data_IF_253585393493
#
_entry.id   IF_253585393493
#
_cell.length_a   1.000
_cell.length_b   1.000
_cell.length_c   1.000
_cell.angle_alpha   90.00
_cell.angle_beta   90.00
_cell.angle_gamma   90.00
#
_symmetry.space_group_name_H-M   'P 1'
#
loop_
_entity.id
_entity.type
_entity.pdbx_description
1 polymer ?
#
# COMPACT_ATOMS: atom_id res chain seq x y z
N UNK A 1 13.03 3.18 -9.85
CA UNK A 1 13.45 2.03 -9.47
C UNK A 1 14.12 1.04 -9.98
N UNK A 2 13.54 0.73 -11.31
CA UNK A 2 14.94 -0.26 -11.90
C UNK A 2 16.09 0.16 -12.13
N UNK A 3 16.26 1.45 -12.82
CA UNK A 3 17.48 2.04 -12.36
C UNK A 3 18.53 2.32 -11.24
N UNK A 4 18.16 2.19 -9.99
CA UNK A 4 18.79 2.83 -9.20
C UNK A 4 19.44 1.18 -9.17
N UNK A 5 18.12 -0.22 -9.05
CA UNK A 5 18.57 -1.46 -8.33
C UNK A 5 19.55 -1.62 -9.91
N UNK A 6 19.12 -1.55 -11.25
CA UNK A 6 20.06 -2.04 -12.39
C UNK A 6 21.76 -1.64 -11.84
N UNK A 7 21.66 0.20 -11.45
CA UNK A 7 22.85 0.81 -11.09
C UNK A 7 23.68 0.30 -10.04
N UNK A 8 23.10 0.06 -8.78
CA UNK A 8 23.61 -1.07 -7.32
C UNK A 8 23.46 0.39 -6.77
N UNK A 9 22.54 1.28 -7.14
CA UNK A 9 22.58 2.37 -6.13
C UNK A 9 21.86 1.87 -5.09
N UNK A 10 21.13 1.56 -4.62
CA UNK A 10 19.71 0.65 -3.54
C UNK A 10 20.21 -0.93 -3.67
N UNK A 11 20.32 -1.34 -2.11
CA UNK A 11 20.28 -2.86 -2.12
C UNK A 11 18.80 -3.64 -2.47
N UNK A 12 17.61 -2.73 -2.32
CA UNK A 12 16.44 -2.95 -2.34
C UNK A 12 15.35 -2.20 -2.21
N UNK A 13 14.08 -2.06 -1.55
CA UNK A 13 13.17 -1.11 -1.55
C UNK A 13 11.94 -1.74 -1.00
N UNK A 14 10.79 -0.63 -0.32
CA UNK A 14 9.72 -0.65 0.12
C UNK A 14 8.82 -0.87 -1.22
N UNK A 15 7.98 -2.05 -0.98
CA UNK A 15 6.66 -1.75 -2.17
C UNK A 15 5.68 -2.18 -2.02
N UNK A 16 4.10 -2.04 -2.47
CA UNK A 16 2.95 -3.34 -2.10
C UNK A 16 3.55 -4.60 -2.96
N UNK A 17 2.66 -5.52 -2.30
CA UNK A 17 2.89 -7.00 -2.47
C UNK A 17 2.84 -7.57 -4.07
N UNK A 18 1.53 -6.79 -5.00
CA UNK A 18 2.21 -6.55 -6.32
C UNK A 18 2.28 -5.67 -7.15
N UNK A 19 2.48 -5.53 -8.43
CA UNK A 19 3.04 -4.65 -9.68
C UNK A 19 4.67 -4.50 -9.53
N UNK A 20 5.74 -5.47 -9.04
CA UNK A 20 6.91 -5.06 -9.63
C UNK A 20 7.37 -5.81 -10.72
N UNK A 21 6.58 -6.61 -11.56
CA UNK A 21 6.29 -7.21 -13.07
C UNK A 21 6.56 -6.04 -13.88
N UNK A 22 5.31 -4.84 -13.40
CA UNK A 22 5.09 -3.68 -14.32
C UNK A 22 6.13 -3.40 -14.79
N UNK A 23 7.41 -2.88 -14.53
CA UNK A 23 8.63 -2.14 -14.56
C UNK A 23 10.01 -3.26 -14.61
N UNK A 24 9.56 -3.98 -14.89
CA UNK A 24 10.76 -5.24 -14.93
C UNK A 24 11.46 -5.18 -13.51
N UNK A 25 10.75 -4.90 -12.08
CA UNK A 25 11.74 -4.70 -10.98
C UNK A 25 12.43 -6.54 -10.73
N UNK A 26 11.51 -7.48 -11.25
CA UNK A 26 11.37 -9.02 -10.70
C UNK A 26 13.21 -9.37 -11.36
N UNK A 27 13.77 -8.66 -12.10
CA UNK A 27 15.05 -8.58 -12.91
C UNK A 27 16.54 -8.57 -11.62
N UNK A 28 15.80 -7.73 -10.73
CA UNK A 28 16.94 -7.46 -9.86
C UNK A 28 16.17 -7.69 -8.46
N UNK A 29 15.13 -8.53 -8.15
CA UNK A 29 15.03 -8.43 -6.92
C UNK A 29 14.97 -9.96 -6.45
N UNK A 30 15.55 -10.01 -5.48
CA UNK A 30 16.18 -11.69 -5.06
C UNK A 30 15.42 -11.86 -3.70
N UNK A 31 14.45 -11.12 -3.18
CA UNK A 31 13.99 -11.78 -2.26
C UNK A 31 12.77 -10.46 -1.48
N UNK A 32 11.85 -11.13 -1.45
CA UNK A 32 10.94 -10.58 -0.45
C UNK A 32 10.91 -10.64 1.20
N UNK A 33 10.52 -10.05 1.97
CA UNK A 33 10.26 -10.27 3.05
C UNK A 33 9.04 -10.25 3.87
N UNK A 34 8.27 -11.53 4.63
CA UNK A 34 7.35 -11.45 5.13
C UNK A 34 6.96 -11.70 6.59
N UNK A 35 6.21 -10.79 7.34
CA UNK A 35 4.98 -10.58 6.50
C UNK A 35 4.93 -9.26 6.23
N UNK A 36 4.64 -8.91 5.18
CA UNK A 36 4.12 -7.31 5.05
C UNK A 36 3.47 -6.61 5.90
N UNK A 37 3.22 -5.05 6.26
CA UNK A 37 2.92 -4.35 6.91
C UNK A 37 2.11 -3.22 6.01
N UNK A 38 1.10 -2.35 6.80
CA UNK A 38 0.44 -1.32 6.69
C UNK A 38 -0.73 -2.26 4.99
N UNK A 39 -1.57 -1.36 4.71
CA UNK A 39 -2.44 -1.19 3.42
C UNK A 39 -1.92 -0.16 2.63
N UNK A 40 -1.83 -0.38 1.11
CA UNK A 40 -1.47 0.59 0.08
C UNK A 40 -2.70 1.60 -0.22
N UNK A 41 -2.28 2.75 -0.02
CA UNK A 41 -3.96 3.91 -0.26
C UNK A 41 -3.22 4.21 -1.79
N UNK A 42 -3.96 4.04 -2.39
CA UNK A 42 -4.08 5.00 -3.79
C UNK A 42 -5.74 5.59 -4.15
N UNK A 43 -5.58 6.90 -3.91
CA UNK A 43 -6.88 7.61 -4.05
C UNK A 43 -6.99 8.59 -5.59
N UNK A 44 -8.59 8.65 -6.22
CA UNK A 44 -8.74 9.72 -6.74
C UNK A 44 -9.13 11.14 -6.32
N UNK A 45 -8.34 11.82 -6.38
CA UNK A 45 -8.24 13.04 -6.15
C UNK A 45 -8.63 13.99 -7.08
N UNK A 46 -9.97 15.01 -6.78
CA UNK A 46 -10.51 16.39 -7.04
C UNK A 46 -10.25 17.57 -6.39
N UNK A 47 -9.50 18.06 -7.25
CA UNK A 47 -9.83 19.64 -7.07
C UNK A 47 -11.15 20.40 -6.46
N UNK A 48 -10.79 21.34 -5.46
CA UNK A 48 -11.98 21.49 -4.33
C UNK A 48 -13.14 22.37 -5.31
N UNK A 49 -12.45 23.22 -6.09
CA UNK A 49 -13.06 25.01 -6.47
C UNK A 49 -13.46 23.61 -7.74
N UNK A 50 -13.16 22.82 -8.35
CA UNK A 50 -13.55 22.30 -10.30
C UNK A 50 -14.54 21.81 -9.07
N UNK A 51 -14.48 20.85 -7.67
CA UNK A 51 -15.99 19.66 -7.08
C UNK A 51 -16.55 20.93 -7.15
N UNK A 52 -16.60 21.82 -6.15
CA UNK A 52 -17.98 22.98 -5.90
C UNK A 52 -18.19 23.58 -7.15
N UNK A 53 -17.76 23.73 -8.39
CA UNK A 53 -18.60 23.99 -9.79
C UNK A 53 -19.44 23.07 -10.25
N UNK A 54 -19.41 21.85 -10.13
CA UNK A 54 -20.09 20.88 -10.56
C UNK A 54 -21.69 21.29 -10.20
N UNK A 55 -22.65 21.09 -11.25
CA UNK A 55 -23.98 20.99 -10.51
C UNK A 55 -24.12 19.68 -9.93
N UNK A 56 -25.37 19.85 -8.73
CA UNK A 56 -25.97 18.63 -7.91
C UNK A 56 -25.92 17.01 -8.78
N UNK A 57 -26.51 17.32 -10.04
CA UNK A 57 -26.28 16.23 -10.78
C UNK A 57 -25.08 15.36 -11.07
N UNK A 58 -24.25 16.19 -11.48
CA UNK A 58 -22.83 15.62 -11.84
C UNK A 58 -22.36 15.53 -10.82
N UNK A 59 -22.11 15.83 -9.67
CA UNK A 59 -21.68 15.56 -8.00
C UNK A 59 -22.29 14.54 -7.95
N UNK A 60 -23.44 14.01 -7.89
CA UNK A 60 -23.83 12.47 -7.46
C UNK A 60 -23.58 11.95 -8.71
N UNK A 61 -23.68 11.81 -9.79
CA UNK A 61 -22.99 10.99 -10.91
C UNK A 61 -21.29 10.46 -10.44
N UNK A 62 -20.53 11.71 -10.40
CA UNK A 62 -19.09 11.16 -10.11
C UNK A 62 -19.44 10.61 -8.42
N UNK A 63 -19.98 10.74 -7.77
CA UNK A 63 -20.00 10.18 -6.54
C UNK A 63 -20.26 8.34 -6.57
N UNK A 64 -21.16 8.45 -7.39
CA UNK A 64 -22.07 6.81 -7.52
C UNK A 64 -20.99 5.85 -8.30
N UNK A 65 -20.37 6.94 -9.42
CA UNK A 65 -19.24 5.79 -10.19
C UNK A 65 -17.63 5.86 -9.26
N UNK A 66 -17.88 7.35 -8.70
CA UNK A 66 -16.26 6.57 -7.59
C UNK A 66 -16.68 5.40 -6.56
N UNK A 67 -17.62 4.93 -5.57
CA UNK A 67 -18.70 3.92 -5.04
C UNK A 67 -18.45 3.03 -6.06
N UNK A 68 -18.90 3.18 -6.91
CA UNK A 68 -18.83 1.57 -8.37
C UNK A 68 -17.68 1.59 -8.25
N UNK A 69 -16.59 1.91 -8.57
CA UNK A 69 -15.39 1.49 -8.45
C UNK A 69 -14.85 0.86 -6.92
N UNK A 70 -14.78 1.66 -5.85
CA UNK A 70 -14.58 1.29 -4.52
C UNK A 70 -15.05 -0.34 -4.38
N UNK A 71 -16.19 -0.52 -5.03
CA UNK A 71 -16.90 -1.67 -5.06
C UNK A 71 -16.10 -2.70 -5.86
N UNK A 72 -15.67 -2.69 -6.49
CA UNK A 72 -14.39 -3.56 -7.49
C UNK A 72 -13.20 -3.68 -6.30
N UNK A 73 -12.65 -3.50 -5.08
CA UNK A 73 -11.65 -3.43 -4.56
C UNK A 73 -11.26 -4.77 -4.10
N UNK A 74 -12.55 -5.61 -3.84
CA UNK A 74 -12.04 -7.71 -3.99
C UNK A 74 -11.34 -7.72 -4.53
N UNK A 75 -10.92 -7.33 -6.17
CA UNK A 75 -9.85 -8.07 -6.93
C UNK A 75 -8.45 -7.75 -5.82
N UNK A 76 -8.16 -6.88 -4.95
CA UNK A 76 -6.82 -6.75 -4.81
C UNK A 76 -6.67 -7.53 -3.64
N UNK A 77 -7.28 -8.31 -3.27
CA UNK A 77 -6.74 -9.73 -2.66
C UNK A 77 -6.75 -10.78 -3.34
N UNK A 78 -7.44 -10.68 -4.17
CA UNK A 78 -7.66 -11.85 -5.46
C UNK A 78 -5.94 -11.53 -6.51
N UNK A 79 -5.60 -9.80 -6.20
CA UNK A 79 -4.56 -9.66 -7.19
C UNK A 79 -2.84 -10.27 -6.57
N UNK A 80 -2.84 -9.95 -5.17
CA UNK A 80 -2.07 -9.78 -3.82
C UNK A 80 -1.84 -11.61 -4.14
N UNK A 81 -2.53 -12.59 -4.32
CA UNK A 81 -2.37 -14.02 -4.31
C UNK A 81 -1.70 -14.91 -5.58
N UNK A 82 -2.12 -13.67 -6.98
CA UNK A 82 -1.47 -13.71 -7.83
C UNK A 82 -0.28 -13.55 -8.18
N UNK A 83 -0.13 -11.98 -7.70
CA UNK A 83 1.51 -11.97 -7.29
C UNK A 83 2.53 -12.65 -6.69
N UNK A 84 2.19 -12.95 -5.63
CA UNK A 84 2.74 -14.12 -4.95
C UNK A 84 3.26 -15.38 -5.10
N UNK A 85 2.40 -15.73 -5.94
CA UNK A 85 2.50 -16.66 -7.15
C UNK A 85 3.60 -16.84 -8.16
N UNK A 86 3.39 -15.09 -8.67
CA UNK A 86 4.44 -14.87 -9.87
C UNK A 86 5.50 -14.53 -9.40
N UNK A 87 5.50 -14.34 -8.04
CA UNK A 87 6.86 -13.77 -7.57
C UNK A 87 7.82 -15.14 -7.44
N UNK A 88 7.13 -15.97 -6.43
CA UNK A 88 7.34 -17.21 -6.30
C UNK A 88 8.11 -18.07 -7.55
N UNK A 89 7.10 -18.06 -9.08
CA UNK A 89 7.36 -18.16 -9.93
C UNK A 89 8.91 -18.09 -10.54
N UNK A 90 8.66 -16.33 -10.97
CA UNK A 90 10.20 -15.70 -11.05
C UNK A 90 11.64 -16.02 -10.21
N UNK A 91 11.28 -17.55 -8.83
CA UNK A 91 12.61 -17.34 -8.77
C UNK A 91 12.71 -16.45 -6.86
N UNK A 92 11.73 -15.43 -6.86
CA UNK A 92 12.32 -14.83 -5.60
C UNK A 92 11.85 -15.33 -4.44
N UNK A 93 12.97 -15.71 -3.29
CA UNK A 93 12.62 -16.40 -2.20
C UNK A 93 12.34 -14.77 -1.35
N UNK A 94 11.58 -16.40 -0.29
CA UNK A 94 11.25 -15.36 0.61
C UNK A 94 11.73 -15.30 2.41
N UNK A 95 11.75 -14.11 2.43
CA UNK A 95 12.49 -13.94 3.68
C UNK A 95 11.33 -14.28 4.86
N UNK A 96 11.30 -15.00 5.81
CA UNK A 96 9.87 -15.18 6.26
C UNK A 96 10.18 -15.36 7.97
N UNK A 97 9.92 -14.24 8.86
CA UNK A 97 10.00 -14.24 10.09
C UNK A 97 8.41 -15.36 11.02
N UNK A 98 8.64 -15.83 11.89
CA UNK A 98 7.52 -16.38 12.67
C UNK A 98 7.21 -16.13 14.11
N UNK A 99 6.02 -16.73 14.38
CA UNK A 99 5.94 -16.36 16.01
C UNK A 99 5.91 -15.18 16.42
N UNK A 100 6.93 -14.99 17.84
CA UNK A 100 6.92 -13.76 18.12
C UNK A 100 7.56 -12.73 17.51
N UNK A 101 8.86 -13.38 16.01
CA UNK A 101 9.64 -12.51 15.48
C UNK A 101 8.41 -11.57 14.49
N UNK A 102 7.37 -12.44 14.05
CA UNK A 102 6.56 -12.04 13.45
C UNK A 102 5.86 -10.86 13.47
N UNK A 103 5.45 -11.26 14.62
CA UNK A 103 4.61 -10.40 15.42
C UNK A 103 5.40 -8.81 15.76
N UNK A 104 6.58 -9.24 16.61
CA UNK A 104 7.61 -7.77 16.64
C UNK A 104 7.76 -7.56 15.84
N UNK A 105 7.48 -8.02 14.25
CA UNK A 105 8.00 -7.03 13.27
C UNK A 105 6.82 -6.34 12.57
N UNK A 106 5.40 -6.37 12.76
CA UNK A 106 4.88 -6.22 12.24
C UNK A 106 4.33 -4.89 13.43
N UNK A 107 4.30 -5.27 14.45
CA UNK A 107 3.91 -3.98 15.85
C UNK A 107 5.00 -2.96 15.44
N UNK A 108 6.24 -3.12 15.07
CA UNK A 108 7.46 -2.36 15.01
C UNK A 108 7.03 -1.08 13.95
N UNK A 109 6.34 -1.68 12.94
CA UNK A 109 5.91 -0.93 11.88
C UNK A 109 4.59 -0.43 12.42
N UNK A 110 4.27 -0.41 12.90
CA UNK A 110 2.62 0.25 13.32
C UNK A 110 2.94 1.63 14.59
N UNK A 111 3.58 0.95 15.24
CA UNK A 111 4.63 1.56 16.71
C UNK A 111 4.89 3.34 15.97
N UNK A 112 6.21 2.91 15.07
CA UNK A 112 7.14 4.05 14.47
C UNK A 112 6.11 4.54 13.35
N UNK A 113 4.99 3.80 12.67
CA UNK A 113 3.94 4.86 12.00
C UNK A 113 3.69 5.78 12.49
N UNK A 114 2.77 4.63 13.24
CA UNK A 114 1.41 5.93 14.37
C UNK A 114 2.24 7.01 15.30
N UNK A 115 3.58 6.62 15.73
CA UNK A 115 4.69 7.82 16.41
C UNK A 115 4.97 9.19 15.52
N UNK A 116 5.20 8.64 13.66
CA UNK A 116 5.20 9.61 12.95
C UNK A 116 4.38 10.54 13.06
N UNK A 117 3.08 9.84 12.57
CA UNK A 117 1.52 10.38 12.03
C UNK A 117 1.67 11.68 13.67
N UNK A 118 1.43 10.87 14.73
CA UNK A 118 1.42 12.12 16.08
C UNK A 118 2.16 12.91 16.30
N UNK A 119 3.24 12.95 15.81
CA UNK A 119 4.61 13.81 16.03
C UNK A 119 4.36 14.90 14.97
N UNK A 120 3.43 14.50 13.51
CA UNK A 120 3.51 15.35 12.62
C UNK A 120 2.21 15.94 12.63
N UNK A 121 1.04 15.37 13.09
CA UNK A 121 0.03 16.38 13.39
C UNK A 121 -0.79 16.00 14.88
N UNK A 122 -0.12 16.48 15.81
CA UNK A 122 -0.84 16.48 17.09
C UNK A 122 -2.15 16.66 17.58
N UNK A 123 -2.39 17.43 16.78
CA UNK A 123 -4.27 17.70 16.59
C UNK A 123 -4.97 16.67 16.07
N UNK A 124 -4.87 16.28 14.73
CA UNK A 124 -5.59 15.33 14.03
C UNK A 124 -5.32 13.91 14.05
N UNK A 125 -3.96 13.94 14.05
CA UNK A 125 -3.14 12.41 14.35
C UNK A 125 -4.07 11.42 15.66
N UNK A 126 -4.42 11.71 16.61
CA UNK A 126 -4.94 11.17 17.18
C UNK A 126 -6.05 10.76 17.12
N UNK A 127 -7.54 11.55 16.40
CA UNK A 127 -8.66 10.72 16.28
C UNK A 127 -8.04 10.11 14.80
N UNK A 128 -7.32 10.40 13.68
CA UNK A 128 -7.41 9.21 12.68
C UNK A 128 -6.89 8.04 13.00
N UNK A 129 -6.06 7.95 14.20
CA UNK A 129 -5.42 6.58 14.59
C UNK A 129 -6.51 5.85 15.34
N UNK A 130 -7.41 6.59 15.77
CA UNK A 130 -8.73 6.33 16.63
C UNK A 130 -9.50 5.38 15.28
N UNK A 131 -9.89 6.12 14.46
CA UNK A 131 -10.81 6.02 13.46
C UNK A 131 -10.43 4.84 12.49
N UNK A 132 -8.42 4.68 12.54
CA UNK A 132 -8.16 3.00 11.64
C UNK A 132 -7.75 2.42 12.70
N UNK A 133 -7.85 2.33 13.64
CA UNK A 133 -7.35 1.05 14.45
C UNK A 133 -8.77 0.15 14.59
N UNK A 134 -8.21 -1.00 14.10
CA UNK A 134 -10.05 -2.26 14.71
C UNK A 134 -9.95 -2.25 15.91
N UNK A 135 -11.47 -2.11 16.03
CA UNK A 135 -12.05 -2.38 17.19
C UNK A 135 -11.81 -3.63 17.60
#
# INVERSE_FOLDING_TARGET
>A
MYTALERGVVDGYGWPIGGIFDLNWQERTKFRVDPGFYDAEVSLLVNLDAWKRLTPAQREFLTRQALALEGQNDYWTAYAKAEIKRQAQAGIQVIRFEGAAATRYVDKAYEAGWAGVLKASPEHGPKMRELFSRR
#
